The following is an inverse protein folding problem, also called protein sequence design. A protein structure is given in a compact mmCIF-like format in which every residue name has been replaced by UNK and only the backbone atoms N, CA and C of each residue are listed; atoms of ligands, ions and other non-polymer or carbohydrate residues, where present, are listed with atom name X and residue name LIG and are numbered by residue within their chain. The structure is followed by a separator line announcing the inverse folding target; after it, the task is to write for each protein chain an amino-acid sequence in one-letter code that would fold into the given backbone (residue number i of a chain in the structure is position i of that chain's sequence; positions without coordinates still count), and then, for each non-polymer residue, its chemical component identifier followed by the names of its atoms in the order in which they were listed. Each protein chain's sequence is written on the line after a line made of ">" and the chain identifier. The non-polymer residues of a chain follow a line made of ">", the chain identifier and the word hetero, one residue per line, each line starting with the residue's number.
data_IF_072149271563
#
_entry.id   IF_072149271563
#
_cell.length_a   1.000
_cell.length_b   1.000
_cell.length_c   1.000
_cell.angle_alpha   90.00
_cell.angle_beta   90.00
_cell.angle_gamma   90.00
#
_symmetry.space_group_name_H-M   'P 1'
#
loop_
_entity.id
_entity.type
_entity.pdbx_description
1 polymer ?
#
# COMPACT_ATOMS: atom_id res chain seq x y z
N UNK A 1 -12.20 -10.43 14.38
CA UNK A 1 -10.75 -10.84 15.08
C UNK A 1 -9.67 -10.93 14.15
N UNK A 2 -10.06 -10.61 12.76
CA UNK A 2 -9.27 -10.40 11.48
C UNK A 2 -8.72 -8.62 11.64
N UNK A 3 -9.64 -7.94 11.81
CA UNK A 3 -9.36 -6.41 12.14
C UNK A 3 -8.49 -6.18 12.95
N UNK A 4 -8.88 -6.78 14.39
CA UNK A 4 -8.08 -6.32 15.64
C UNK A 4 -6.19 -6.79 15.56
N UNK A 5 -6.41 -8.00 14.85
CA UNK A 5 -4.64 -8.05 14.81
C UNK A 5 -4.20 -7.50 13.12
N UNK A 6 -5.36 -7.42 12.00
CA UNK A 6 -4.50 -6.41 11.18
C UNK A 6 -4.28 -4.67 11.57
N UNK A 7 -5.19 -4.31 12.55
CA UNK A 7 -4.55 -3.11 13.07
C UNK A 7 -3.26 -2.77 14.01
N UNK A 8 -3.31 -4.16 14.54
CA UNK A 8 -2.13 -4.34 15.72
C UNK A 8 -0.69 -4.32 14.96
N UNK A 9 -1.17 -4.90 13.52
CA UNK A 9 0.41 -5.33 12.31
C UNK A 9 0.52 -3.88 11.77
N UNK A 10 -0.82 -3.06 11.46
CA UNK A 10 -0.57 -1.82 10.68
C UNK A 10 0.48 -1.02 11.94
N UNK A 11 -0.16 -0.96 12.99
CA UNK A 11 0.45 -0.10 14.26
C UNK A 11 2.16 -0.44 14.50
N UNK A 12 2.53 -1.46 14.30
CA UNK A 12 3.89 -2.21 14.34
C UNK A 12 4.53 -1.26 13.08
N UNK A 13 3.85 -1.61 11.86
CA UNK A 13 4.84 -1.21 10.84
C UNK A 13 4.41 0.49 10.93
N UNK A 14 4.03 1.00 11.17
CA UNK A 14 3.87 2.90 11.50
C UNK A 14 4.47 2.88 12.19
N UNK A 15 4.89 2.20 13.57
CA UNK A 15 6.13 2.71 14.64
C UNK A 15 7.64 2.69 14.25
N UNK A 16 8.30 3.74 14.32
CA UNK A 16 9.76 3.33 13.92
C UNK A 16 10.37 2.60 15.14
N UNK A 17 11.38 1.53 15.23
CA UNK A 17 11.68 1.11 16.07
C UNK A 17 12.54 1.75 16.74
N UNK A 18 13.20 2.88 16.23
CA UNK A 18 14.24 3.55 17.01
C UNK A 18 13.79 4.82 17.18
N UNK A 19 13.44 5.36 16.25
CA UNK A 19 13.34 6.84 16.26
C UNK A 19 11.54 7.59 16.31
N UNK A 20 11.39 8.11 17.17
CA UNK A 20 9.85 8.81 17.33
C UNK A 20 9.97 10.20 16.91
N UNK A 21 10.89 10.32 16.52
CA UNK A 21 10.86 11.74 15.63
C UNK A 21 10.38 10.86 13.88
N UNK A 22 10.77 9.93 13.43
CA UNK A 22 10.54 9.50 12.36
C UNK A 22 9.17 9.25 12.30
N UNK A 23 8.85 8.99 13.75
CA UNK A 23 7.18 8.02 13.76
C UNK A 23 6.13 9.06 13.50
N UNK A 24 6.57 10.35 14.16
CA UNK A 24 6.21 11.47 14.26
C UNK A 24 5.82 12.29 12.70
N UNK A 25 6.90 12.06 12.41
CA UNK A 25 6.89 12.79 10.73
C UNK A 25 5.38 11.30 9.61
N UNK A 26 6.50 10.23 10.03
CA UNK A 26 4.94 9.72 9.07
C UNK A 26 3.52 10.05 9.70
N UNK A 27 3.22 10.40 10.71
CA UNK A 27 2.06 10.20 11.47
C UNK A 27 1.68 12.25 11.16
N UNK A 28 2.40 12.84 11.01
CA UNK A 28 2.03 14.61 9.92
C UNK A 28 2.12 14.54 8.40
N UNK A 29 2.46 13.60 8.02
CA UNK A 29 2.49 12.87 6.34
C UNK A 29 1.04 12.41 6.22
N UNK A 30 0.60 11.44 7.32
CA UNK A 30 -0.74 11.17 7.19
C UNK A 30 -1.75 11.82 7.45
N UNK A 31 -1.54 12.86 8.49
CA UNK A 31 -2.43 13.71 8.51
C UNK A 31 -2.20 15.16 7.28
N UNK A 32 -1.59 14.83 6.53
CA UNK A 32 -1.73 16.23 5.10
C UNK A 32 -2.37 15.12 4.03
N UNK A 33 -2.24 13.88 4.15
CA UNK A 33 -3.23 12.91 3.60
C UNK A 33 -4.43 12.92 3.87
N UNK A 34 -4.77 12.90 4.95
CA UNK A 34 -6.07 13.05 5.08
C UNK A 34 -6.77 14.53 4.84
N UNK A 35 -6.10 15.78 5.12
CA UNK A 35 -6.45 17.06 4.54
C UNK A 35 -6.48 17.46 2.97
N UNK A 36 -5.68 15.89 2.36
CA UNK A 36 -5.73 16.56 1.05
C UNK A 36 -4.79 17.24 0.76
N UNK A 37 -3.68 17.56 1.10
CA UNK A 37 -2.23 17.85 0.95
C UNK A 37 -1.28 17.33 0.64
N UNK A 38 -1.77 16.49 -0.50
CA UNK A 38 -0.88 15.68 -0.79
C UNK A 38 0.86 15.93 -1.36
N UNK A 39 0.63 16.86 -2.05
CA UNK A 39 1.93 17.61 -2.19
C UNK A 39 2.92 17.82 -0.97
N UNK A 40 2.84 18.10 0.61
CA UNK A 40 2.64 18.01 1.45
C UNK A 40 3.10 16.48 2.09
N UNK A 41 2.32 15.68 1.61
CA UNK A 41 2.55 14.47 2.29
C UNK A 41 4.05 13.67 1.07
N UNK A 42 3.72 13.92 0.19
CA UNK A 42 4.79 13.12 -0.54
C UNK A 42 5.85 13.53 -0.35
N UNK A 43 5.96 14.97 0.32
CA UNK A 43 7.61 15.54 0.76
C UNK A 43 7.96 15.15 2.11
N UNK A 44 7.26 15.02 2.72
CA UNK A 44 7.65 14.66 4.24
C UNK A 44 7.84 13.01 4.01
N UNK A 45 7.17 12.68 3.62
CA UNK A 45 7.53 10.61 3.14
C UNK A 45 8.83 10.62 2.66
N UNK A 46 8.97 11.54 1.80
CA UNK A 46 10.06 11.42 0.76
C UNK A 46 11.43 11.79 1.85
N UNK A 47 11.32 12.55 2.07
CA UNK A 47 12.31 13.00 4.13
C UNK A 47 12.45 11.85 4.72
N UNK A 48 11.12 11.66 4.92
CA UNK A 48 11.48 10.20 5.65
C UNK A 48 11.86 8.94 5.33
N UNK A 49 11.92 8.71 3.75
CA UNK A 49 12.97 8.02 3.27
C UNK A 49 13.87 7.85 3.42
N UNK A 50 14.73 9.69 2.46
CA UNK A 50 15.80 10.18 2.79
C UNK A 50 16.61 9.35 4.24
N UNK A 51 16.03 10.00 5.48
CA UNK A 51 16.95 9.49 6.77
C UNK A 51 16.37 7.95 7.14
N UNK A 52 15.78 7.53 6.49
CA UNK A 52 15.99 5.95 6.77
C UNK A 52 15.14 4.71 5.94
N UNK A 53 16.13 5.09 4.66
CA UNK A 53 15.46 4.13 3.59
C UNK A 53 15.41 2.32 3.38
N UNK A 54 15.46 2.19 4.99
CA UNK A 54 15.01 0.72 4.85
C UNK A 54 13.59 0.99 5.87
N UNK A 55 12.92 1.46 6.17
CA UNK A 55 11.87 1.64 6.83
C UNK A 55 10.74 1.41 5.88
N UNK A 56 10.24 0.28 5.78
CA UNK A 56 9.04 -0.19 4.29
C UNK A 56 8.16 0.62 4.28
N UNK A 57 7.20 1.22 5.86
CA UNK A 57 6.18 2.07 5.73
C UNK A 57 6.15 3.31 5.17
N UNK A 58 7.60 4.10 5.00
CA UNK A 58 7.52 5.08 4.72
C UNK A 58 7.78 5.17 3.19
N UNK A 59 7.93 4.04 2.42
CA UNK A 59 7.10 3.81 0.64
C UNK A 59 6.14 3.71 0.81
N UNK A 60 5.41 2.96 1.49
CA UNK A 60 4.10 1.92 1.47
C UNK A 60 3.33 3.51 1.40
N UNK A 61 3.61 4.42 2.71
CA UNK A 61 2.54 5.74 2.46
C UNK A 61 2.74 6.71 1.44
N UNK A 62 4.31 6.15 0.44
CA UNK A 62 4.10 7.32 -0.60
C UNK A 62 3.76 6.96 -1.22
N UNK A 63 3.61 5.53 -1.92
CA UNK A 63 3.14 4.42 -2.91
C UNK A 63 1.54 5.12 -2.46
N UNK A 64 0.88 5.04 -1.81
CA UNK A 64 -0.54 5.34 -1.29
C UNK A 64 -0.98 6.99 -1.42
N UNK A 65 0.04 8.12 -2.20
CA UNK A 65 -0.17 8.88 -1.98
C UNK A 65 -0.53 9.30 -3.93
N UNK A 66 0.71 8.30 -4.27
CA UNK A 66 0.79 8.72 -5.40
C UNK A 66 -0.14 7.82 -6.37
N UNK A 67 -1.02 6.86 -5.92
CA UNK A 67 -1.95 6.14 -6.49
C UNK A 67 -2.89 7.29 -6.25
N UNK A 68 -3.38 7.97 -5.34
CA UNK A 68 -4.69 8.73 -4.56
C UNK A 68 -4.38 9.80 -5.91
N UNK A 69 -3.36 9.96 -6.33
CA UNK A 69 -3.12 11.48 -7.22
C UNK A 69 -2.99 10.89 -8.80
N UNK A 70 -3.09 9.40 -9.21
CA UNK A 70 -3.23 8.90 -10.21
C UNK A 70 -1.62 8.65 -11.15
N UNK A 71 -1.07 8.62 -10.32
CA UNK A 71 1.01 8.55 -10.30
C UNK A 71 1.16 6.95 -10.68
N UNK A 72 0.29 6.29 -10.72
CA UNK A 72 0.14 4.94 -10.85
C UNK A 72 1.92 4.06 -10.96
N UNK A 73 2.45 4.60 -11.95
CA UNK A 73 4.37 4.14 -11.77
C UNK A 73 4.64 4.13 -11.36
N UNK A 74 4.32 5.26 -10.50
CA UNK A 74 5.73 6.21 -9.34
C UNK A 74 4.94 5.13 -8.14
N UNK A 75 3.74 5.15 -7.72
CA UNK A 75 2.86 4.12 -6.90
C UNK A 75 3.72 2.79 -6.84
N UNK A 76 3.68 2.25 -7.79
CA UNK A 76 4.27 0.54 -8.49
C UNK A 76 5.64 0.51 -8.09
N UNK A 77 6.29 1.62 -8.20
CA UNK A 77 8.11 1.57 -7.71
C UNK A 77 8.12 1.82 -6.26
N UNK A 78 7.64 2.42 -5.43
CA UNK A 78 7.55 2.27 -4.56
C UNK A 78 7.06 1.35 -3.92
N UNK A 79 5.94 0.87 -3.95
CA UNK A 79 5.47 -1.08 -3.66
C UNK A 79 6.48 -1.66 -4.07
N UNK A 80 7.24 -1.95 -5.02
CA UNK A 80 7.92 -2.41 -5.06
C UNK A 80 9.58 -2.36 -3.96
N UNK A 81 9.90 -1.32 -3.71
CA UNK A 81 10.67 -1.25 -3.00
C UNK A 81 10.08 -2.04 -1.08
N UNK A 82 8.60 -1.80 -1.32
CA UNK A 82 8.62 -2.17 0.10
C UNK A 82 7.52 -3.62 -0.09
N UNK A 83 8.22 -4.44 -0.70
CA UNK A 83 8.19 -6.04 -0.92
C UNK A 83 9.88 -6.32 -0.70
N UNK A 84 10.58 -5.28 -1.37
CA UNK A 84 11.84 -6.03 -1.50
C UNK A 84 12.64 -5.84 0.36
N UNK A 85 11.91 -5.05 1.16
CA UNK A 85 12.24 -4.59 2.53
C UNK A 85 10.97 -5.55 3.18
N UNK A 86 9.93 -5.78 3.11
CA UNK A 86 9.06 -6.66 3.88
C UNK A 86 8.11 -7.49 2.61
N UNK A 87 8.86 -8.67 2.31
CA UNK A 87 7.60 -9.40 1.30
C UNK A 87 5.92 -9.60 1.47
N UNK A 88 6.05 -9.89 3.18
CA UNK A 88 4.84 -9.95 3.53
C UNK A 88 3.57 -8.94 3.73
N UNK A 89 3.97 -7.96 3.50
CA UNK A 89 3.28 -6.84 3.34
C UNK A 89 1.90 -6.47 2.79
N UNK A 90 0.77 -7.18 3.34
CA UNK A 90 -0.20 -7.07 2.63
C UNK A 90 -0.59 -5.58 2.14
N UNK A 91 -0.62 -4.94 2.91
CA UNK A 91 -1.32 -3.40 2.12
C UNK A 91 0.07 -2.79 1.16
N UNK A 92 0.96 -3.32 1.05
CA UNK A 92 1.72 -3.48 -0.12
C UNK A 92 0.93 -4.07 -1.69
N UNK A 93 0.91 -5.56 -0.73
CA UNK A 93 -0.32 -6.20 -1.64
C UNK A 93 -1.16 -5.85 -2.49
N UNK A 94 -1.91 -5.49 -1.91
CA UNK A 94 -3.43 -5.06 -1.62
C UNK A 94 -3.33 -3.54 -3.11
N UNK A 95 -1.93 -2.84 -2.66
CA UNK A 95 -2.17 -1.91 -3.26
C UNK A 95 -1.18 -1.72 -4.57
N UNK A 96 -0.66 -2.85 -4.63
CA UNK A 96 -0.36 -3.48 -6.00
C UNK A 96 -1.70 -3.77 -6.87
N UNK A 97 -2.72 -4.40 -6.22
CA UNK A 97 -3.90 -5.17 -6.95
C UNK A 97 -4.79 -3.53 -6.91
N UNK A 98 -4.58 -2.61 -6.35
CA UNK A 98 -5.05 -1.83 -6.95
C UNK A 98 -4.27 -0.97 -8.14
N UNK A 99 -3.28 -0.58 -7.92
CA UNK A 99 -2.57 0.02 -9.19
C UNK A 99 -2.48 -0.77 -10.57
N UNK A 100 -2.61 -2.02 -10.33
CA UNK A 100 -2.51 -2.88 -11.60
C UNK A 100 -4.37 -3.06 -12.25
N UNK A 101 -5.01 -3.11 -11.19
CA UNK A 101 -6.31 -2.45 -11.75
C UNK A 101 -6.92 -0.95 -13.00
N UNK A 102 -6.34 0.13 -12.11
CA UNK A 102 -5.93 0.97 -13.23
C UNK A 102 -5.04 0.93 -13.72
N UNK A 103 -4.19 0.37 -14.55
CA UNK A 103 -3.39 0.11 -15.00
C UNK A 103 -4.11 -0.86 -16.18
N UNK A 104 -5.12 -1.67 -15.99
CA UNK A 104 -5.94 -2.75 -16.45
C UNK A 104 -5.01 -4.12 -16.28
N UNK A 105 -4.05 -4.04 -15.84
CA UNK A 105 -3.54 -5.74 -15.75
C UNK A 105 -3.88 -6.49 -14.59
N UNK A 106 -4.89 -6.78 -14.84
CA UNK A 106 -6.18 -7.81 -14.26
C UNK A 106 -5.40 -9.01 -13.87
N UNK A 107 -4.92 -9.61 -14.51
CA UNK A 107 -4.08 -10.87 -14.05
C UNK A 107 -3.30 -10.53 -12.86
N UNK A 108 -2.47 -9.49 -13.14
CA UNK A 108 -1.32 -9.02 -11.84
C UNK A 108 -1.91 -8.52 -10.76
N UNK A 109 -3.51 -8.41 -10.83
CA UNK A 109 -4.34 -7.64 -9.90
C UNK A 109 -4.66 -8.79 -9.18
N UNK A 110 -4.86 -9.40 -9.55
CA UNK A 110 -5.85 -10.97 -9.34
C UNK A 110 -4.85 -11.50 -8.30
N UNK A 111 -3.04 -11.63 -9.05
CA UNK A 111 -2.20 -12.52 -8.36
C UNK A 111 -1.92 -11.52 -7.06
N UNK A 112 -2.01 -10.60 -7.58
CA UNK A 112 -1.47 -9.56 -5.65
C UNK A 112 -2.30 -9.53 -4.41
N UNK A 113 -3.34 -9.81 -4.89
CA UNK A 113 -4.54 -10.20 -3.81
C UNK A 113 -4.36 -11.63 -3.47
N UNK A 114 -4.09 -12.48 -4.59
CA UNK A 114 -4.35 -14.10 -3.71
C UNK A 114 -2.94 -14.26 -2.49
N UNK A 115 -2.05 -13.40 -3.21
CA UNK A 115 -0.52 -13.68 -2.77
C UNK A 115 -1.05 -12.76 -0.95
N UNK A 116 -1.52 -11.69 -0.95
CA UNK A 116 -2.39 -11.43 0.50
C UNK A 116 -3.13 -12.40 1.16
N UNK A 117 -3.91 -12.85 0.30
CA UNK A 117 -5.06 -13.87 0.92
C UNK A 117 -4.19 -14.89 1.47
N UNK A 118 -3.35 -15.67 0.73
CA UNK A 118 -2.62 -16.65 1.27
C UNK A 118 -1.42 -16.27 2.90
N UNK A 119 -1.20 -14.74 2.98
CA UNK A 119 -0.57 -14.11 4.23
C UNK A 119 -1.75 -14.13 5.33
N UNK A 120 -3.03 -13.79 4.82
CA UNK A 120 -3.72 -13.51 5.80
C UNK A 120 -4.78 -13.81 5.29
N UNK A 121 -5.35 -15.39 5.15
CA UNK A 121 -6.70 -15.92 4.66
C UNK A 121 -8.01 -15.59 5.27
N UNK A 122 -7.70 -15.00 6.72
CA UNK A 122 -9.00 -14.35 6.98
C UNK A 122 -9.54 -13.21 6.53
N UNK A 123 -8.53 -12.62 6.05
CA UNK A 123 -9.36 -11.25 4.89
C UNK A 123 -10.05 -11.34 4.41
N UNK A 124 -11.16 -10.50 4.41
CA UNK A 124 -12.01 -10.64 3.12
C UNK A 124 -11.69 -9.51 2.12
N UNK A 125 -11.26 -9.13 1.98
CA UNK A 125 -11.39 -7.66 0.82
C UNK A 125 -10.25 -8.19 -0.47
N UNK A 126 -9.05 -9.40 -0.29
CA UNK A 126 -8.52 -9.99 -1.09
C UNK A 126 -9.73 -10.49 -2.16
N UNK A 127 -10.38 -11.64 -1.43
CA UNK A 127 -11.40 -12.18 -2.17
C UNK A 127 -12.53 -11.54 -2.97
N UNK A 128 -12.80 -10.28 -1.92
CA UNK A 128 -14.33 -9.74 -2.79
C UNK A 128 -13.48 -8.68 -4.30
N UNK A 129 -12.29 -8.33 -4.18
CA UNK A 129 -11.62 -7.59 -4.75
C UNK A 129 -11.34 -8.67 -6.22
N UNK A 130 -11.14 -9.98 -5.91
CA UNK A 130 -10.86 -10.83 -6.77
C UNK A 130 -11.90 -11.25 -7.67
N UNK A 131 -12.94 -11.19 -7.05
CA UNK A 131 -14.74 -11.36 -7.97
C UNK A 131 -14.72 -10.17 -8.63
N UNK A 132 -14.55 -9.19 -8.14
CA UNK A 132 -14.65 -7.92 -8.74
C UNK A 132 -13.46 -7.49 -10.46
N UNK A 133 -12.72 -8.23 -9.80
CA UNK A 133 -11.69 -8.29 -11.03
C UNK A 133 -12.47 -9.17 -12.59
N UNK A 134 -12.57 -10.17 -11.56
CA UNK A 134 -12.90 -11.55 -12.86
C UNK A 134 -13.92 -11.29 -13.91
N UNK A 135 -14.92 -9.76 -12.57
CA UNK A 135 -16.08 -9.50 -13.53
C UNK A 135 -15.78 -8.37 -14.40
N UNK A 136 -14.86 -7.47 -14.22
CA UNK A 136 -14.04 -6.79 -14.86
C UNK A 136 -13.49 -7.34 -16.40
N UNK A 137 -13.04 -8.51 -16.21
CA UNK A 137 -12.21 -9.53 -17.05
C UNK A 137 -13.51 -9.85 -18.26
N UNK A 138 -14.40 -10.21 -17.69
CA UNK A 138 -16.01 -11.12 -18.39
C UNK A 138 -16.24 -9.79 -19.34
N UNK A 139 -16.61 -8.55 -18.68
CA UNK A 139 -17.02 -7.48 -19.44
C UNK A 139 -16.24 -6.90 -20.46
N UNK A 140 -14.75 -6.94 -20.32
CA UNK A 140 -14.17 -6.78 -21.62
C UNK A 140 -13.94 -7.27 -22.67
N UNK A 141 -14.55 -8.85 -22.44
CA UNK A 141 -14.54 -9.90 -23.43
C UNK A 141 -15.61 -9.71 -24.44
N UNK A 142 -17.02 -9.34 -23.87
CA UNK A 142 -17.60 -9.09 -24.55
C UNK A 142 -18.22 -7.66 -25.63
#
# INVERSE_FOLDING_TARGET
>A
LANSVEQKIWKIWSTHPNSKDLTMMLTIGSDYVNNQKFDKAVEIFSNVIDLDPSWAEAWNKRATVYYMVGEFEKSQADINKVLELESRHFGALAGQGLVNIELENYEKAIKSYQQAQEIYPSMQSPKIMIEKIKKLIKKQSV
#
